data_IF_810822837841
#
_entry.id   IF_810822837841
#
_cell.length_a   1.000
_cell.length_b   1.000
_cell.length_c   1.000
_cell.angle_alpha   90.00
_cell.angle_beta   90.00
_cell.angle_gamma   90.00
#
_symmetry.space_group_name_H-M   'P 1'
#
loop_
_entity.id
_entity.type
_entity.pdbx_description
1 polymer ?
#
# COMPACT_ATOMS: atom_id res chain seq x y z
N UNK A 1 7.27 10.35 -6.54
CA UNK A 1 6.05 9.56 -5.37
C UNK A 1 5.46 10.97 -4.66
N UNK A 2 4.27 10.85 -3.74
CA UNK A 2 4.21 11.99 -2.78
C UNK A 2 4.14 11.26 -1.37
N UNK A 3 5.01 12.35 -0.59
CA UNK A 3 5.17 11.88 0.78
C UNK A 3 4.49 10.89 1.29
N UNK A 4 3.01 11.14 1.21
CA UNK A 4 2.27 9.87 1.89
C UNK A 4 2.69 8.47 1.46
N UNK A 5 2.77 8.52 0.25
CA UNK A 5 2.95 7.31 -0.73
C UNK A 5 4.20 6.15 0.19
N UNK A 6 5.08 7.47 0.28
CA UNK A 6 6.31 6.98 0.05
C UNK A 6 6.62 6.39 1.68
N UNK A 7 5.88 7.55 3.00
CA UNK A 7 5.84 7.24 4.25
C UNK A 7 5.06 5.34 4.34
N UNK A 8 3.69 5.06 3.50
CA UNK A 8 3.41 4.93 3.66
C UNK A 8 4.22 3.00 3.00
N UNK A 9 3.98 3.20 2.05
CA UNK A 9 5.55 2.27 1.61
C UNK A 9 6.12 1.67 2.67
N UNK A 10 7.46 2.32 3.17
CA UNK A 10 8.40 1.53 3.92
C UNK A 10 7.66 1.45 5.48
N UNK A 11 6.16 2.01 5.76
CA UNK A 11 5.91 1.02 7.25
C UNK A 11 5.03 -0.56 6.48
N UNK A 12 4.90 -0.25 5.70
CA UNK A 12 3.65 -1.50 5.00
C UNK A 12 5.09 -2.85 4.76
N UNK A 13 5.77 -2.33 3.76
CA UNK A 13 6.96 -3.37 3.92
C UNK A 13 7.83 -4.53 5.20
N UNK A 14 7.57 -3.73 5.75
CA UNK A 14 8.36 -5.22 6.58
C UNK A 14 7.08 -5.87 7.67
N UNK A 15 5.72 -5.31 7.35
CA UNK A 15 4.62 -6.07 7.47
C UNK A 15 4.05 -7.11 6.79
N UNK A 16 4.07 -6.74 5.37
CA UNK A 16 3.67 -7.63 4.78
C UNK A 16 4.43 -9.04 4.49
N UNK A 17 6.08 -8.88 4.76
CA UNK A 17 7.42 -9.55 4.26
C UNK A 17 7.14 -10.74 5.97
N UNK A 18 6.58 -10.23 6.83
CA UNK A 18 6.47 -10.98 7.99
C UNK A 18 5.40 -11.62 8.07
N UNK A 19 4.66 -11.12 7.71
CA UNK A 19 3.30 -11.90 7.17
C UNK A 19 3.36 -13.30 5.91
N UNK A 20 4.44 -13.00 5.28
CA UNK A 20 4.80 -13.73 4.16
C UNK A 20 4.29 -13.50 2.87
N UNK A 21 3.59 -12.01 2.73
CA UNK A 21 3.13 -11.41 1.85
C UNK A 21 3.44 -10.43 0.87
N UNK A 22 3.41 -10.21 0.08
CA UNK A 22 3.95 -8.94 -1.30
C UNK A 22 2.64 -7.52 -1.06
N UNK A 23 3.60 -6.77 -0.76
CA UNK A 23 2.84 -5.19 -1.02
C UNK A 23 3.49 -4.47 -2.68
N UNK A 24 2.24 -5.08 -3.55
CA UNK A 24 1.55 -4.63 -4.71
C UNK A 24 2.01 -2.94 -5.13
N UNK A 25 1.49 -1.93 -4.82
CA UNK A 25 1.18 -0.97 -4.72
C UNK A 25 0.47 -0.37 -3.65
N UNK A 26 0.72 1.22 -3.67
CA UNK A 26 0.10 2.36 -2.71
C UNK A 26 0.11 3.56 -3.52
N UNK A 27 -1.71 3.84 -3.79
CA UNK A 27 -2.12 4.66 -4.34
C UNK A 27 -2.46 5.69 -3.36
N UNK A 28 -2.45 7.11 -3.55
CA UNK A 28 -2.92 8.06 -2.86
C UNK A 28 -3.81 8.43 -4.22
N UNK A 29 -5.22 8.81 -3.85
CA UNK A 29 -6.06 9.41 -4.95
C UNK A 29 -7.42 9.56 -4.35
N UNK A 30 -7.95 10.56 -5.39
CA UNK A 30 -9.04 11.83 -5.28
C UNK A 30 -10.20 10.95 -5.93
N UNK A 31 -11.26 10.54 -5.44
CA UNK A 31 -12.73 10.10 -6.26
C UNK A 31 -13.85 11.03 -5.43
N UNK A 32 -14.40 11.31 -6.03
CA UNK A 32 -15.81 11.63 -5.83
C UNK A 32 -15.44 13.07 -4.51
N UNK A 33 -14.82 14.04 -4.25
CA UNK A 33 -14.56 14.92 -3.69
C UNK A 33 -13.46 13.92 -2.51
N UNK A 34 -13.64 13.31 -2.48
CA UNK A 34 -12.77 12.69 -1.12
C UNK A 34 -11.73 11.91 -1.62
N UNK A 35 -10.80 11.70 -0.29
CA UNK A 35 -9.18 11.27 -0.08
C UNK A 35 -9.05 9.50 -0.13
N UNK A 36 -8.44 9.19 -1.00
CA UNK A 36 -8.07 7.76 -0.39
C UNK A 36 -6.76 7.41 -0.55
N UNK A 37 -6.60 6.34 0.45
CA UNK A 37 -5.15 5.44 0.78
C UNK A 37 -5.40 4.06 0.25
N UNK A 38 -5.04 4.05 -0.66
CA UNK A 38 -5.00 2.14 -1.49
C UNK A 38 -3.32 1.47 -1.24
N UNK A 39 -3.80 0.60 -0.59
CA UNK A 39 -3.15 -0.80 -0.21
C UNK A 39 -2.93 -1.75 -1.07
N UNK A 40 -2.34 -1.66 -1.72
CA UNK A 40 -2.77 -3.38 -2.57
C UNK A 40 -1.85 -4.58 -2.14
N UNK A 41 -2.23 -5.96 -1.25
CA UNK A 41 -1.51 -6.96 -1.36
C UNK A 41 -1.99 -8.21 -1.34
N UNK A 42 -0.74 -8.80 -2.46
CA UNK A 42 -0.85 -9.99 -2.77
C UNK A 42 -0.56 -11.47 -2.02
N UNK A 43 -1.13 -12.36 -2.20
CA UNK A 43 -0.32 -13.60 -1.68
C UNK A 43 0.07 -14.66 -2.55
N UNK A 44 1.13 -15.46 -2.49
CA UNK A 44 1.47 -16.63 -3.87
C UNK A 44 -0.24 -17.31 -3.52
N UNK A 45 -0.59 -17.59 -2.76
CA UNK A 45 -2.00 -18.51 -2.88
C UNK A 45 -3.06 -17.74 -3.85
N UNK A 46 -3.25 -16.65 -3.92
CA UNK A 46 -4.15 -15.66 -5.00
C UNK A 46 -5.23 -15.04 -3.77
#
# INVERSE_FOLDING_TARGET
MGKVVDLVTELAIPIVEKENLELVDVEYVKEGGTYYLRIFIDSEEG
#
